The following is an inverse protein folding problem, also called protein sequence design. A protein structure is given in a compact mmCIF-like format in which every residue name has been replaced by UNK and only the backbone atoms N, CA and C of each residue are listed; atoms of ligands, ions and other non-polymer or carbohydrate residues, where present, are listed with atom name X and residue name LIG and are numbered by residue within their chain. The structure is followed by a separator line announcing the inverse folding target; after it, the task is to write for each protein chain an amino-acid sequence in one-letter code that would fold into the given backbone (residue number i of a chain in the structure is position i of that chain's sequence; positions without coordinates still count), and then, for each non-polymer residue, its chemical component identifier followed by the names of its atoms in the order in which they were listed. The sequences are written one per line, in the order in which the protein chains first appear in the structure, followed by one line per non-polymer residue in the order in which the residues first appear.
data_IF_808318164543
#
_entry.id   IF_808318164543
#
_cell.length_a   1.000
_cell.length_b   1.000
_cell.length_c   1.000
_cell.angle_alpha   90.00
_cell.angle_beta   90.00
_cell.angle_gamma   90.00
#
_symmetry.space_group_name_H-M   'P 1'
#
loop_
_entity.id
_entity.type
_entity.pdbx_description
1 polymer ?
#
# COMPACT_ATOMS: atom_id res chain seq x y z
N UNK A 1 10.83 -6.46 32.83
CA UNK A 1 10.08 -5.10 32.87
C UNK A 1 8.74 -5.25 33.14
N UNK A 2 7.56 -6.14 32.12
CA UNK A 2 6.32 -6.08 31.77
C UNK A 2 5.89 -6.68 33.12
N UNK A 3 6.82 -8.12 33.39
CA UNK A 3 6.16 -9.38 34.87
C UNK A 3 5.94 -8.14 35.83
N UNK A 4 6.94 -7.18 36.09
CA UNK A 4 6.89 -6.29 37.45
C UNK A 4 5.73 -5.13 37.61
N UNK A 5 5.84 -5.22 35.82
CA UNK A 5 3.88 -4.05 35.88
C UNK A 5 3.11 -4.83 36.35
N UNK A 6 2.72 -5.88 36.26
CA UNK A 6 1.93 -6.83 36.28
C UNK A 6 1.56 -7.48 37.70
N UNK A 7 2.44 -7.05 38.57
CA UNK A 7 2.43 -7.10 39.86
C UNK A 7 1.39 -6.20 40.31
N UNK A 8 1.43 -4.96 40.07
CA UNK A 8 0.61 -4.28 40.74
C UNK A 8 -1.15 -3.83 39.81
N UNK A 9 -1.10 -5.07 39.63
CA UNK A 9 -2.58 -5.31 38.88
C UNK A 9 -3.20 -3.70 38.51
N UNK A 10 -2.38 -3.11 37.84
CA UNK A 10 -2.62 -1.74 37.13
C UNK A 10 -3.89 -1.87 35.91
N UNK A 11 -5.07 -1.50 36.23
CA UNK A 11 -6.60 -0.75 35.25
C UNK A 11 -5.81 -0.34 33.72
N UNK A 12 -4.53 -0.04 33.59
CA UNK A 12 -4.09 0.48 32.27
C UNK A 12 -2.56 0.25 32.42
N UNK A 13 -2.09 -0.61 31.35
CA UNK A 13 -0.98 -0.99 30.81
C UNK A 13 0.00 -0.25 29.70
N UNK A 14 0.88 0.54 29.67
CA UNK A 14 1.53 1.21 28.46
C UNK A 14 2.77 0.44 28.95
N UNK A 15 3.25 -0.44 26.92
CA UNK A 15 4.08 -1.28 26.70
C UNK A 15 4.87 -0.33 25.72
N UNK A 16 6.52 -0.31 26.09
CA UNK A 16 7.16 0.70 25.25
C UNK A 16 8.20 -0.84 24.58
N UNK A 17 8.00 -1.23 23.46
CA UNK A 17 8.80 -2.56 22.81
C UNK A 17 8.96 -3.69 23.72
N UNK A 18 7.60 -4.35 24.05
CA UNK A 18 7.63 -5.16 24.99
C UNK A 18 8.19 -7.01 24.37
N UNK A 19 8.53 -6.68 23.03
CA UNK A 19 9.16 -7.79 22.25
C UNK A 19 11.06 -7.43 21.64
N UNK A 20 11.40 -6.37 22.29
CA UNK A 20 12.62 -6.47 21.61
C UNK A 20 13.40 -7.45 22.80
N UNK A 21 14.29 -8.13 21.27
CA UNK A 21 15.38 -8.98 21.69
C UNK A 21 14.52 -10.35 22.16
N UNK A 22 13.53 -10.47 22.09
CA UNK A 22 12.94 -12.31 22.07
C UNK A 22 13.24 -13.03 21.05
N UNK A 23 12.68 -14.20 21.08
CA UNK A 23 12.81 -15.06 19.74
C UNK A 23 10.94 -15.19 19.90
N UNK A 24 10.87 -16.37 18.59
CA UNK A 24 9.50 -16.09 18.38
C UNK A 24 7.98 -16.69 18.62
N UNK A 25 9.02 -18.02 19.60
CA UNK A 25 7.84 -18.30 20.89
C UNK A 25 7.69 -17.67 22.02
N UNK A 26 8.07 -16.95 22.68
CA UNK A 26 8.16 -16.12 23.66
C UNK A 26 7.26 -14.58 23.00
N UNK A 27 7.47 -14.65 21.65
CA UNK A 27 6.49 -13.17 21.07
C UNK A 27 4.87 -13.57 21.14
N UNK A 28 4.75 -14.75 20.89
CA UNK A 28 3.36 -15.50 20.85
C UNK A 28 3.10 -15.73 22.56
N UNK A 29 4.00 -16.32 23.07
CA UNK A 29 3.30 -15.61 24.38
C UNK A 29 3.14 -15.00 25.41
N UNK A 30 3.80 -13.96 25.14
CA UNK A 30 3.90 -12.41 25.11
C UNK A 30 2.47 -11.83 24.54
N UNK A 31 2.32 -12.23 23.43
CA UNK A 31 0.73 -11.48 22.84
C UNK A 31 -0.41 -12.11 23.68
N UNK A 32 -0.37 -13.82 24.50
CA UNK A 32 -0.99 -13.95 25.10
C UNK A 32 -1.33 -13.45 26.20
N UNK A 33 -0.74 -13.25 26.95
CA UNK A 33 -0.43 -12.69 28.60
C UNK A 33 -1.03 -11.45 28.54
N UNK A 34 -0.73 -10.23 27.09
CA UNK A 34 -1.46 -9.25 26.81
C UNK A 34 -2.59 -9.27 26.52
N UNK A 35 -3.42 -10.24 25.61
CA UNK A 35 -4.81 -10.36 25.45
C UNK A 35 -5.37 -10.72 26.70
N UNK A 36 -4.89 -11.80 27.76
CA UNK A 36 -5.07 -11.62 29.08
C UNK A 36 -5.70 -10.78 30.03
N UNK A 37 -4.79 -10.08 30.26
CA UNK A 37 -4.57 -8.54 30.61
C UNK A 37 -6.22 -7.49 29.70
N UNK A 38 -6.42 -7.60 28.58
CA UNK A 38 -7.11 -7.18 28.14
C UNK A 38 -8.58 -7.67 28.33
N UNK A 39 -8.88 -9.13 28.06
CA UNK A 39 -9.74 -10.22 28.79
C UNK A 39 -10.12 -9.65 30.34
N UNK A 40 -9.43 -9.23 31.07
CA UNK A 40 -9.15 -8.87 32.68
C UNK A 40 -10.14 -7.49 32.26
N UNK A 41 -10.67 -6.73 31.36
CA UNK A 41 -10.72 -5.39 31.43
C UNK A 41 -9.61 -4.67 31.74
N UNK A 42 -8.59 -4.62 31.12
CA UNK A 42 -7.55 -3.44 31.43
C UNK A 42 -7.42 -2.93 30.19
N UNK A 43 -7.15 -1.75 30.09
CA UNK A 43 -6.81 -0.68 28.98
C UNK A 43 -5.31 -1.07 28.81
N UNK A 44 -4.89 -1.30 27.37
CA UNK A 44 -3.55 -1.72 27.03
C UNK A 44 -2.93 -0.26 25.63
N UNK A 45 -1.75 0.42 26.45
CA UNK A 45 -1.35 1.29 25.17
C UNK A 45 0.12 0.11 25.12
N UNK A 46 0.38 -0.12 23.92
CA UNK A 46 1.65 -0.79 23.17
C UNK A 46 2.24 0.07 21.95
N UNK A 47 3.49 0.41 22.07
CA UNK A 47 4.55 1.27 21.13
C UNK A 47 5.71 0.08 20.89
N UNK A 48 5.17 -0.58 19.50
CA UNK A 48 6.30 -1.06 19.14
C UNK A 48 6.44 -0.34 17.35
N UNK A 49 7.74 -1.85 16.96
CA UNK A 49 8.31 -1.42 15.50
C UNK A 49 7.81 -2.67 14.74
N UNK A 50 7.58 -3.63 15.68
CA UNK A 50 7.52 -4.76 15.11
C UNK A 50 6.02 -5.08 14.29
N UNK A 51 5.99 -5.10 13.09
CA UNK A 51 4.54 -5.16 12.26
C UNK A 51 3.52 -6.83 12.77
N UNK A 52 4.63 -7.78 13.05
CA UNK A 52 4.42 -9.08 12.73
C UNK A 52 3.78 -9.36 14.22
N UNK A 53 4.06 -8.92 15.42
CA UNK A 53 3.99 -8.64 16.61
C UNK A 53 2.85 -8.17 16.60
N UNK A 54 2.39 -6.56 16.75
CA UNK A 54 1.33 -5.79 16.60
C UNK A 54 -0.16 -6.31 16.57
N UNK A 55 -0.40 -7.37 14.85
CA UNK A 55 -1.44 -7.75 14.84
C UNK A 55 -2.00 -8.79 16.01
N UNK A 56 -1.13 -9.15 16.58
CA UNK A 56 -0.97 -10.40 17.65
C UNK A 56 -2.28 -10.17 18.76
N UNK A 57 -1.76 -8.75 19.27
CA UNK A 57 -2.83 -8.51 20.88
C UNK A 57 -3.08 -7.19 20.52
N UNK A 58 -3.45 -6.77 19.20
CA UNK A 58 -4.51 -5.20 19.35
C UNK A 58 -5.39 -5.26 18.34
N UNK A 59 -6.23 -4.53 18.49
CA UNK A 59 -7.34 -4.35 17.88
C UNK A 59 -7.10 -3.74 16.96
N UNK A 60 -6.24 -2.37 16.96
CA UNK A 60 -6.16 -1.90 15.94
C UNK A 60 -4.88 -0.71 16.13
N UNK A 61 -4.15 -0.45 15.00
CA UNK A 61 -3.04 0.46 14.98
C UNK A 61 -3.08 1.99 14.86
N UNK A 62 -2.17 2.38 15.20
CA UNK A 62 -2.14 3.92 14.57
C UNK A 62 -0.52 3.77 14.43
N UNK A 63 -0.43 4.33 12.71
CA UNK A 63 1.51 4.20 12.21
C UNK A 63 1.51 5.85 12.59
N UNK A 64 2.99 6.23 13.34
CA UNK A 64 2.98 7.69 13.75
C UNK A 64 4.33 7.21 12.94
N UNK A 65 4.16 8.70 12.24
CA UNK A 65 5.24 9.18 11.37
C UNK A 65 5.82 10.71 11.90
N UNK A 66 7.39 10.68 12.86
CA UNK A 66 7.67 12.18 13.22
C UNK A 66 6.15 12.58 14.17
N UNK A 67 5.70 13.72 13.98
CA UNK A 67 4.58 14.06 15.24
C UNK A 67 3.23 14.03 14.64
N UNK A 68 2.71 12.73 13.57
CA UNK A 68 1.77 13.01 13.25
C UNK A 68 1.07 11.66 13.14
N UNK A 69 0.12 11.27 13.61
CA UNK A 69 -0.51 9.85 12.89
C UNK A 69 -0.85 10.29 11.85
N UNK A 70 -0.46 8.97 10.61
CA UNK A 70 -0.74 9.37 9.07
C UNK A 70 -1.74 8.01 8.93
N UNK A 71 -2.27 6.91 9.71
CA UNK A 71 -2.75 6.00 9.41
C UNK A 71 -3.33 5.85 10.99
N UNK A 72 -4.52 5.51 10.78
CA UNK A 72 -5.00 4.75 12.09
C UNK A 72 -6.02 3.62 11.19
N UNK A 73 -5.90 2.07 11.25
CA UNK A 73 -6.28 0.80 11.20
C UNK A 73 -6.86 -0.36 11.78
N UNK A 74 -7.70 -1.24 11.39
CA UNK A 74 -8.06 -2.11 12.01
C UNK A 74 -6.26 -3.48 12.01
N UNK A 75 -6.06 -3.94 13.19
CA UNK A 75 -4.48 -4.63 12.96
C UNK A 75 -4.43 -5.55 12.05
N UNK A 76 -5.36 -6.13 11.92
CA UNK A 76 -5.65 -7.11 10.54
C UNK A 76 -5.43 -6.83 9.36
N UNK A 77 -5.59 -5.46 9.25
CA UNK A 77 -5.33 -4.97 7.82
C UNK A 77 -4.30 -4.37 7.34
N UNK A 78 -3.29 -4.29 8.59
CA UNK A 78 -1.66 -3.33 8.45
C UNK A 78 -0.94 -3.81 7.86
N UNK A 79 -0.56 -5.22 7.43
CA UNK A 79 -0.09 -6.04 6.07
C UNK A 79 -0.32 -6.26 5.48
N UNK A 80 -1.66 -6.51 5.18
CA UNK A 80 -2.48 -6.65 3.79
C UNK A 80 -3.24 -5.54 2.98
N UNK A 81 -3.72 -4.49 3.85
CA UNK A 81 -4.78 -3.71 3.48
C UNK A 81 -3.53 -1.91 3.84
N UNK A 82 -2.53 -1.55 3.94
CA UNK A 82 -2.14 -0.55 4.31
C UNK A 82 -2.71 0.62 3.02
N UNK A 83 -2.96 1.64 3.46
CA UNK A 83 -3.36 2.83 3.04
C UNK A 83 -2.92 3.59 2.71
N UNK A 84 -1.74 4.70 3.66
CA UNK A 84 -0.81 5.36 3.24
C UNK A 84 0.18 4.90 2.70
N UNK A 85 0.91 5.44 2.12
CA UNK A 85 2.24 5.58 1.32
C UNK A 85 3.35 4.83 2.07
N UNK A 86 3.42 5.65 3.68
CA UNK A 86 4.18 5.32 4.55
C UNK A 86 4.18 4.03 5.09
N UNK A 87 3.08 3.71 5.79
CA UNK A 87 3.02 2.40 5.64
C UNK A 87 3.05 1.05 5.16
N UNK A 88 2.77 1.33 3.59
CA UNK A 88 3.05 0.14 3.14
C UNK A 88 4.43 0.00 2.51
N UNK A 89 5.39 1.14 2.86
CA UNK A 89 6.83 1.15 2.43
C UNK A 89 6.93 0.64 3.93
N UNK A 90 6.64 1.04 5.11
CA UNK A 90 6.87 0.11 6.39
C UNK A 90 6.74 -1.69 6.11
N UNK A 91 5.64 -1.80 5.52
CA UNK A 91 5.39 -2.90 5.76
C UNK A 91 6.47 -3.60 4.24
N UNK A 92 6.13 -3.45 3.25
CA UNK A 92 7.63 -3.24 2.45
C UNK A 92 9.11 -3.62 2.72
N UNK A 93 9.36 -2.81 3.90
CA UNK A 93 10.65 -2.77 3.97
C UNK A 93 10.76 -4.08 5.49
N UNK A 94 9.90 -4.48 6.39
CA UNK A 94 9.76 -5.22 6.89
C UNK A 94 10.17 -6.27 6.38
N UNK A 95 11.12 -7.71 7.18
CA UNK A 95 11.09 -8.82 6.84
C UNK A 95 9.97 -9.44 7.51
N UNK A 96 9.10 -10.45 6.50
CA UNK A 96 8.69 -11.76 7.13
C UNK A 96 8.62 -12.96 6.63
N UNK A 97 8.90 -14.12 7.94
CA UNK A 97 9.03 -15.84 7.59
C UNK A 97 8.16 -15.95 7.33
N UNK A 98 7.21 -16.02 6.35
CA UNK A 98 6.35 -16.33 6.17
C UNK A 98 6.25 -15.86 4.67
N UNK A 99 6.87 -14.58 4.34
CA UNK A 99 6.49 -14.04 2.86
C UNK A 99 8.43 -14.22 1.84
N UNK A 100 8.57 -14.75 1.55
CA UNK A 100 9.86 -14.51 0.58
C UNK A 100 9.80 -13.17 0.03
N UNK A 101 10.18 -11.82 -0.20
CA UNK A 101 9.91 -11.01 -0.85
C UNK A 101 10.87 -10.03 -0.87
N UNK A 102 11.76 -9.49 -1.98
CA UNK A 102 12.45 -8.08 -2.09
C UNK A 102 12.47 -7.27 -1.14
N UNK A 103 13.32 -7.10 -0.19
CA UNK A 103 13.01 -5.87 0.99
C UNK A 103 12.77 -4.67 0.54
N UNK A 104 11.95 -3.62 0.00
CA UNK A 104 12.35 -2.17 -0.21
C UNK A 104 11.91 -0.82 0.88
N UNK A 105 12.99 -0.33 0.97
CA UNK A 105 13.49 0.46 2.00
C UNK A 105 12.72 1.53 1.80
N UNK A 106 11.95 2.38 2.44
CA UNK A 106 11.13 3.48 2.95
C UNK A 106 12.25 4.92 1.77
N UNK A 107 11.64 5.53 0.76
CA UNK A 107 12.50 6.56 -0.19
C UNK A 107 13.11 6.97 0.82
N UNK A 108 14.12 7.61 0.28
CA UNK A 108 14.69 9.00 0.88
C UNK A 108 15.08 9.20 2.44
N UNK A 109 15.55 10.21 3.29
CA UNK A 109 16.00 10.78 4.60
C UNK A 109 14.65 10.41 5.37
N UNK A 110 14.61 10.40 6.18
CA UNK A 110 13.35 10.91 7.39
C UNK A 110 13.58 12.73 7.38
N UNK A 111 12.72 13.57 7.75
CA UNK A 111 13.11 14.63 8.15
C UNK A 111 13.88 14.60 9.09
N UNK A 112 15.01 16.18 10.03
CA UNK A 112 15.43 16.10 10.77
C UNK A 112 14.07 17.42 11.49
N UNK A 113 13.95 16.65 13.22
CA UNK A 113 12.88 17.67 13.36
C UNK A 113 14.05 18.65 13.67
N UNK A 114 15.00 19.51 13.53
CA UNK A 114 15.43 20.91 13.23
C UNK A 114 14.85 21.65 12.08
N UNK A 115 14.39 20.81 10.94
CA UNK A 115 14.23 21.19 9.71
C UNK A 115 12.37 21.67 9.44
N UNK A 116 11.89 21.23 10.72
CA UNK A 116 10.20 22.02 10.79
C UNK A 116 10.09 23.28 11.42
N UNK A 117 10.90 24.56 10.63
CA UNK A 117 11.06 25.54 11.51
C UNK A 117 9.95 26.60 10.84
N UNK A 118 8.93 26.52 10.57
CA UNK A 118 7.78 26.87 9.56
C UNK A 118 6.38 26.27 9.18
N UNK A 119 5.30 26.18 10.22
CA UNK A 119 4.42 25.74 9.82
C UNK A 119 3.48 24.25 9.27
N UNK A 120 2.80 23.88 9.83
CA UNK A 120 1.89 23.04 8.93
C UNK A 120 1.70 23.35 8.12
N UNK A 121 2.19 23.68 6.87
CA UNK A 121 1.63 24.12 5.49
C UNK A 121 2.15 23.28 4.64
N UNK A 122 1.93 21.81 4.56
CA UNK A 122 2.76 21.11 3.83
C UNK A 122 2.68 19.32 4.52
N UNK A 123 2.42 18.50 3.89
CA UNK A 123 2.33 17.20 3.89
C UNK A 123 3.68 16.88 4.39
N UNK A 124 3.92 16.21 5.33
CA UNK A 124 4.99 15.83 6.26
C UNK A 124 5.88 15.04 5.38
N UNK A 125 5.08 13.50 4.71
CA UNK A 125 5.79 12.83 4.42
C UNK A 125 6.13 12.88 2.59
N UNK A 126 5.74 14.28 2.50
CA UNK A 126 5.94 14.20 0.62
C UNK A 126 7.17 14.17 0.19
N UNK A 127 8.93 14.59 1.08
CA UNK A 127 9.73 14.22 0.63
C UNK A 127 10.11 12.38 0.26
N UNK A 128 9.38 11.54 0.78
CA UNK A 128 9.63 10.11 0.87
C UNK A 128 8.30 9.97 -0.15
N UNK A 129 7.12 10.36 -0.54
CA UNK A 129 5.90 9.81 -0.85
C UNK A 129 5.84 9.65 -2.26
N UNK A 130 5.26 8.55 -3.03
CA UNK A 130 5.47 7.55 -3.87
C UNK A 130 4.47 8.30 -5.06
N UNK A 131 3.71 9.34 -4.33
CA UNK A 131 2.36 9.88 -5.37
C UNK A 131 2.04 10.93 -4.80
N UNK A 132 2.98 11.89 -4.28
CA UNK A 132 2.80 13.57 -4.25
C UNK A 132 2.26 14.28 -5.79
N UNK A 133 1.57 14.99 -4.79
CA UNK A 133 1.21 15.93 -6.22
C UNK A 133 1.62 17.17 -5.61
N UNK A 134 0.73 18.33 -6.42
CA UNK A 134 1.74 19.94 -6.32
C UNK A 134 0.98 20.68 -4.73
N UNK A 135 -0.34 19.86 -4.18
CA UNK A 135 -1.14 20.47 -3.56
C UNK A 135 -0.30 19.94 -2.15
N UNK A 136 0.57 18.39 -2.20
CA UNK A 136 1.12 18.31 -0.82
C UNK A 136 2.16 18.89 -0.72
N UNK A 137 2.50 20.21 -1.18
CA UNK A 137 3.60 20.69 -0.67
C UNK A 137 3.14 22.05 -0.28
N UNK A 138 1.39 22.41 -0.30
CA UNK A 138 1.36 23.97 0.14
C UNK A 138 -0.11 23.63 0.94
N UNK A 139 -0.39 22.64 1.63
CA UNK A 139 -1.26 22.43 2.23
C UNK A 139 -1.41 20.80 2.87
N UNK A 140 -1.37 20.82 4.47
CA UNK A 140 -1.14 19.56 5.14
C UNK A 140 -2.61 19.09 4.94
N UNK A 141 -2.52 17.52 4.57
CA UNK A 141 -3.74 16.30 4.67
C UNK A 141 -4.46 16.68 6.03
N UNK A 142 -5.70 16.88 5.77
CA UNK A 142 -6.63 16.48 6.89
C UNK A 142 -6.64 14.42 7.03
N UNK A 143 -7.45 14.24 8.09
CA UNK A 143 -7.78 12.69 8.21
C UNK A 143 -9.38 12.65 7.01
N UNK A 144 -8.89 11.55 6.46
CA UNK A 144 -9.97 10.66 5.78
C UNK A 144 -10.39 9.52 6.22
N UNK A 145 -11.46 9.35 7.01
CA UNK A 145 -12.24 8.50 7.61
C UNK A 145 -12.56 7.41 6.28
N UNK A 146 -12.69 6.04 6.62
CA UNK A 146 -13.02 5.03 5.65
C UNK A 146 -14.75 4.62 5.31
N UNK A 147 -15.62 5.43 6.31
CA UNK A 147 -16.55 5.50 6.52
C UNK A 147 -16.94 6.95 6.65
N UNK A 148 -18.61 7.31 5.87
CA UNK A 148 -19.47 8.32 6.24
C UNK A 148 -20.04 8.76 7.47
N UNK A 149 -20.53 7.46 8.20
CA UNK A 149 -21.34 7.32 9.14
C UNK A 149 -20.69 8.20 10.59
N UNK A 150 -19.43 8.54 11.11
CA UNK A 150 -18.66 9.40 11.89
C UNK A 150 -18.73 8.64 13.56
N UNK A 151 -18.96 7.18 13.49
CA UNK A 151 -18.72 6.59 14.47
C UNK A 151 -17.36 6.64 14.66
N UNK A 152 -16.65 6.75 16.28
CA UNK A 152 -14.87 6.89 16.71
C UNK A 152 -14.24 5.21 15.74
N UNK A 153 -15.29 4.52 15.21
CA UNK A 153 -14.46 2.97 15.48
C UNK A 153 -15.08 2.15 14.02
N UNK A 154 -15.12 2.84 13.12
CA UNK A 154 -15.60 2.73 11.54
C UNK A 154 -14.52 2.46 10.67
N UNK A 155 -13.11 1.16 11.09
CA UNK A 155 -12.22 1.06 9.66
C UNK A 155 -11.36 1.90 9.53
N UNK A 156 -10.76 3.01 10.63
CA UNK A 156 -9.87 3.85 10.76
C UNK A 156 -9.73 4.97 9.70
N UNK A 157 -8.70 5.87 10.01
CA UNK A 157 -8.48 6.82 9.10
C UNK A 157 -7.59 6.92 8.21
N UNK A 158 -7.02 7.65 7.12
CA UNK A 158 -5.64 8.03 6.44
C UNK A 158 -5.58 9.58 6.38
N UNK A 159 -4.66 9.87 6.37
CA UNK A 159 -3.76 11.44 6.52
C UNK A 159 -3.18 11.49 5.48
N UNK A 160 -3.65 11.47 4.16
CA UNK A 160 -3.20 11.66 2.79
C UNK A 160 -3.78 12.59 2.49
N UNK A 161 -3.85 13.47 0.97
CA UNK A 161 -4.12 14.02 0.32
C UNK A 161 -4.78 13.44 -0.94
N UNK A 162 -4.63 12.26 -1.58
CA UNK A 162 -5.53 11.53 -2.20
C UNK A 162 -6.32 10.36 -1.64
N UNK A 163 -6.42 10.74 -0.36
CA UNK A 163 -7.64 9.72 0.32
C UNK A 163 -7.00 8.47 0.81
N UNK A 164 -5.61 8.12 0.34
CA UNK A 164 -4.95 6.58 0.16
C UNK A 164 -4.31 6.52 -0.90
N UNK A 165 -3.45 5.07 -0.63
CA UNK A 165 -3.05 4.78 -2.12
C UNK A 165 -4.21 5.17 -3.55
N UNK A 166 -3.38 5.37 -4.53
CA UNK A 166 -4.27 5.38 -5.76
C UNK A 166 -3.79 4.05 -6.78
N UNK A 167 -4.74 3.72 -7.23
CA UNK A 167 -4.78 2.47 -8.33
C UNK A 167 -4.32 3.68 -9.66
N UNK A 168 -3.34 3.02 -10.42
CA UNK A 168 -2.58 3.97 -11.46
C UNK A 168 -2.76 3.24 -13.15
N UNK A 169 -3.39 1.75 -12.66
CA UNK A 169 -3.75 0.33 -14.02
C UNK A 169 -4.91 0.13 -13.53
N UNK A 170 -5.87 0.05 -13.82
CA UNK A 170 -7.29 -0.65 -13.57
C UNK A 170 -7.45 -1.80 -14.84
N UNK A 171 -7.24 -2.90 -14.95
CA UNK A 171 -8.13 -3.55 -15.88
C UNK A 171 -8.94 -4.70 -15.65
N UNK A 172 -10.15 -4.71 -16.23
CA UNK A 172 -11.69 -5.44 -15.63
C UNK A 172 -11.89 -5.99 -16.64
N UNK A 173 -11.87 -7.29 -16.90
CA UNK A 173 -13.06 -8.41 -17.15
C UNK A 173 -12.49 -8.30 -18.76
N UNK A 174 -11.16 -8.23 -18.90
CA UNK A 174 -10.61 -7.98 -20.09
C UNK A 174 -10.16 -9.13 -21.54
N UNK A 175 -11.14 -9.02 -22.19
CA UNK A 175 -11.10 -10.69 -22.66
C UNK A 175 -10.56 -9.97 -24.95
N UNK A 176 -9.70 -11.22 -24.99
CA UNK A 176 -9.09 -11.05 -26.36
C UNK A 176 -9.02 -12.37 -27.13
N UNK A 177 -9.30 -12.39 -28.19
CA UNK A 177 -9.33 -13.63 -29.36
C UNK A 177 -8.57 -12.87 -30.90
N UNK A 178 -8.07 -13.98 -31.12
CA UNK A 178 -7.90 -13.54 -33.15
C UNK A 178 -8.07 -14.61 -33.30
N UNK A 179 -9.23 -14.27 -34.79
CA UNK A 179 -9.30 -15.39 -35.42
C UNK A 179 -10.48 -16.24 -34.04
N UNK A 180 -10.06 -17.63 -34.21
CA UNK A 180 -10.85 -18.54 -33.42
C UNK A 180 -9.95 -18.60 -32.34
N UNK A 181 -9.11 -17.88 -31.96
CA UNK A 181 -8.25 -18.66 -31.05
C UNK A 181 -8.45 -17.14 -30.05
N UNK A 182 -9.21 -17.91 -28.64
CA UNK A 182 -9.07 -16.95 -27.17
C UNK A 182 -7.65 -16.76 -26.38
N UNK A 183 -7.47 -15.44 -26.54
CA UNK A 183 -6.21 -15.41 -26.02
C UNK A 183 -5.76 -14.59 -24.68
N UNK A 184 -7.47 -13.98 -24.32
CA UNK A 184 -7.75 -13.90 -22.97
C UNK A 184 -9.31 -14.10 -22.02
N UNK A 185 -9.35 -14.36 -21.41
CA UNK A 185 -10.21 -14.77 -21.07
C UNK A 185 -10.59 -13.54 -19.63
N UNK A 186 -11.76 -12.69 -19.31
CA UNK A 186 -12.16 -12.16 -18.02
C UNK A 186 -10.58 -11.83 -17.38
N UNK A 187 -10.00 -11.25 -17.57
CA UNK A 187 -8.94 -10.62 -17.18
C UNK A 187 -8.80 -9.68 -15.86
N UNK A 188 -9.09 -9.61 -14.82
CA UNK A 188 -8.80 -8.44 -13.70
C UNK A 188 -7.26 -8.52 -13.21
N UNK A 189 -6.66 -6.75 -13.24
CA UNK A 189 -5.73 -6.79 -12.24
C UNK A 189 -6.00 -5.23 -12.07
N UNK A 190 -5.36 -4.80 -10.82
CA UNK A 190 -4.97 -3.55 -10.74
C UNK A 190 -3.29 -3.63 -10.61
N UNK A 191 -3.03 -2.10 -10.21
CA UNK A 191 -1.55 -1.57 -10.37
C UNK A 191 -1.77 -0.17 -9.69
N UNK A 192 -1.37 -0.15 -7.99
CA UNK A 192 -0.71 0.72 -7.43
C UNK A 192 0.09 1.89 -7.68
N UNK A 193 -0.43 3.09 -7.42
CA UNK A 193 1.24 4.08 -7.36
C UNK A 193 2.13 3.27 -6.48
N UNK A 194 3.63 3.48 -6.91
CA UNK A 194 4.92 2.67 -6.70
C UNK A 194 4.94 1.56 -6.01
N UNK A 195 3.66 0.81 -6.73
CA UNK A 195 3.86 -0.95 -6.78
C UNK A 195 4.88 -1.34 -8.22
N UNK A 196 5.29 -2.45 -8.23
CA UNK A 196 5.61 -3.33 -9.89
C UNK A 196 4.91 -4.56 -9.81
N UNK A 197 4.07 -4.80 -10.47
CA UNK A 197 3.33 -5.89 -10.98
C UNK A 197 4.38 -6.50 -11.99
N UNK A 198 4.76 -7.78 -12.00
CA UNK A 198 5.35 -8.58 -12.86
C UNK A 198 4.28 -9.65 -13.49
N UNK A 199 4.02 -9.73 -14.64
CA UNK A 199 3.02 -10.51 -15.67
C UNK A 199 4.18 -11.96 -15.81
N UNK A 200 3.83 -12.89 -15.26
CA UNK A 200 4.90 -14.55 -15.15
C UNK A 200 3.86 -15.10 -15.99
N UNK A 201 4.11 -16.65 -16.57
CA UNK A 201 4.01 -17.43 -17.15
C UNK A 201 4.40 -18.08 -18.45
N UNK A 202 3.87 -19.07 -18.77
CA UNK A 202 4.74 -20.07 -20.24
C UNK A 202 4.52 -18.93 -21.07
N UNK A 203 5.33 -18.98 -22.28
CA UNK A 203 5.48 -18.96 -23.74
C UNK A 203 3.60 -18.99 -24.05
N UNK A 204 3.38 -17.86 -24.74
CA UNK A 204 1.72 -18.09 -25.16
C UNK A 204 0.86 -17.88 -24.21
N UNK A 205 0.94 -18.13 -23.14
CA UNK A 205 -0.15 -17.51 -22.05
C UNK A 205 -0.35 -15.98 -21.77
N UNK A 206 -0.76 -15.45 -23.17
CA UNK A 206 -1.57 -13.88 -23.64
C UNK A 206 -0.59 -13.12 -22.57
N UNK A 207 0.35 -13.19 -22.07
CA UNK A 207 1.07 -12.09 -21.51
C UNK A 207 1.53 -10.86 -22.04
N UNK A 208 2.09 -10.89 -23.24
CA UNK A 208 2.42 -9.92 -24.30
C UNK A 208 1.18 -8.95 -24.73
N UNK A 209 0.09 -10.20 -25.06
CA UNK A 209 -1.39 -9.64 -25.60
C UNK A 209 -2.01 -8.53 -24.48
N UNK A 210 -1.53 -8.97 -23.18
CA UNK A 210 -2.36 -8.30 -21.84
C UNK A 210 -1.88 -6.81 -22.17
N UNK A 211 0.25 -6.58 -22.16
CA UNK A 211 0.80 -5.83 -22.07
C UNK A 211 0.58 -4.91 -23.36
N UNK A 212 0.52 -5.12 -24.54
CA UNK A 212 -0.22 -3.97 -25.18
C UNK A 212 -1.45 -3.80 -25.53
N UNK A 213 -2.57 -4.36 -25.04
CA UNK A 213 -3.89 -4.00 -24.29
C UNK A 213 -3.85 -2.89 -23.48
N UNK A 214 -3.55 -3.16 -21.96
CA UNK A 214 -2.73 -1.68 -20.98
C UNK A 214 -1.83 -1.13 -21.61
N UNK A 215 -1.34 -0.71 -22.69
CA UNK A 215 -0.23 0.01 -23.60
C UNK A 215 -1.51 0.92 -24.80
N UNK A 216 -2.73 0.76 -24.77
CA UNK A 216 -3.22 1.00 -25.75
C UNK A 216 -3.51 0.84 -26.83
N UNK A 217 -2.49 -0.12 -27.83
CA UNK A 217 -2.30 -0.39 -29.09
C UNK A 217 -2.75 -1.92 -29.61
N UNK A 218 -3.58 -2.56 -28.92
CA UNK A 218 -4.79 -3.50 -29.70
C UNK A 218 -5.87 -3.20 -28.93
N UNK A 219 -7.20 -3.21 -29.57
CA UNK A 219 -8.17 -2.53 -28.29
C UNK A 219 -9.02 -4.31 -28.11
N UNK A 220 -9.34 -4.47 -26.86
CA UNK A 220 -9.94 -5.40 -26.46
C UNK A 220 -11.20 -6.07 -26.97
N UNK A 221 -11.72 -7.09 -26.60
CA UNK A 221 -13.12 -7.56 -27.56
C UNK A 221 -13.89 -7.70 -26.57
N UNK A 222 -13.75 -7.12 -25.02
CA UNK A 222 -14.49 -7.22 -24.26
C UNK A 222 -13.60 -6.27 -22.54
N UNK A 223 -14.31 -5.49 -21.86
CA UNK A 223 -13.95 -5.62 -20.83
C UNK A 223 -13.28 -3.75 -20.53
N UNK A 224 -12.54 -3.12 -19.78
CA UNK A 224 -12.18 -1.77 -19.52
C UNK A 224 -10.96 -1.80 -18.94
N UNK A 225 -9.94 -0.66 -20.07
CA UNK A 225 -8.80 -0.53 -19.10
C UNK A 225 -8.32 0.52 -18.72
N UNK A 226 -8.43 1.24 -17.60
CA UNK A 226 -8.28 2.53 -17.20
C UNK A 226 -6.61 2.92 -16.55
N UNK A 227 -5.90 4.23 -17.17
CA UNK A 227 -5.17 5.04 -16.19
C UNK A 227 -5.53 5.46 -15.76
N UNK A 228 -4.90 6.20 -13.73
CA UNK A 228 -5.79 7.04 -13.38
C UNK A 228 -6.89 7.48 -13.69
N UNK A 229 -7.96 6.64 -14.06
CA UNK A 229 -9.03 6.66 -14.05
C UNK A 229 -10.01 7.03 -15.07
N UNK A 230 -8.90 7.19 -16.21
CA UNK A 230 -8.85 7.69 -17.53
C UNK A 230 -8.83 6.47 -18.42
N UNK A 231 -9.91 6.32 -19.23
CA UNK A 231 -10.24 5.03 -20.32
C UNK A 231 -8.38 4.82 -21.18
N UNK A 232 -7.85 3.98 -21.45
CA UNK A 232 -6.76 3.82 -22.06
C UNK A 232 -7.19 4.25 -23.68
N UNK A 233 -8.14 3.81 -24.00
CA UNK A 233 -8.55 3.88 -25.61
C UNK A 233 -9.55 5.17 -25.73
N UNK A 234 -9.23 5.53 -26.84
CA UNK A 234 -9.81 6.92 -27.35
C UNK A 234 -9.02 7.86 -27.58
N UNK A 235 -7.62 7.99 -27.58
CA UNK A 235 -6.53 9.05 -27.65
C UNK A 235 -5.75 8.60 -28.75
N UNK A 236 -5.63 9.33 -29.76
CA UNK A 236 -4.47 9.64 -30.92
C UNK A 236 -2.94 9.50 -30.15
N UNK A 237 -2.26 8.16 -30.09
CA UNK A 237 -1.16 8.54 -30.13
C UNK A 237 -0.31 9.61 -29.48
N UNK A 238 -0.31 10.56 -30.03
CA UNK A 238 0.15 11.79 -29.74
C UNK A 238 -0.36 12.93 -28.88
N UNK A 239 -1.62 12.38 -29.00
CA UNK A 239 -2.07 12.96 -27.36
C UNK A 239 -2.35 11.95 -26.16
N UNK A 240 -1.80 11.46 -25.87
CA UNK A 240 -1.68 10.47 -25.04
C UNK A 240 -0.31 10.90 -24.37
N UNK A 241 0.83 11.20 -25.10
CA UNK A 241 1.76 11.87 -24.18
C UNK A 241 1.42 13.20 -23.63
N UNK A 242 0.82 13.96 -24.36
CA UNK A 242 0.63 15.81 -23.69
C UNK A 242 -0.12 15.38 -22.32
N UNK A 243 -0.78 14.70 -22.08
CA UNK A 243 -1.86 14.26 -21.24
C UNK A 243 -0.82 13.49 -19.80
N UNK A 244 0.66 13.13 -19.62
CA UNK A 244 0.84 12.77 -18.71
C UNK A 244 1.17 11.24 -19.05
N UNK A 245 1.00 10.83 -19.46
CA UNK A 245 1.67 9.70 -20.36
C UNK A 245 2.57 9.33 -21.07
N UNK A 246 3.60 10.57 -20.74
CA UNK A 246 4.69 10.79 -21.34
C UNK A 246 6.37 10.35 -21.48
N UNK A 247 5.77 8.62 -20.75
CA UNK A 247 6.77 7.86 -20.62
C UNK A 247 6.36 6.84 -20.53
N UNK A 248 5.60 6.38 -21.60
CA UNK A 248 5.83 4.97 -21.66
C UNK A 248 6.13 4.30 -23.56
N UNK A 249 7.55 4.01 -23.38
CA UNK A 249 8.06 3.64 -24.32
C UNK A 249 7.75 2.48 -25.10
N UNK A 250 6.50 1.61 -25.27
CA UNK A 250 5.74 0.77 -25.49
C UNK A 250 6.58 0.23 -26.86
N UNK A 251 6.30 1.06 -27.58
CA UNK A 251 7.47 0.72 -29.31
C UNK A 251 8.84 0.87 -28.66
N UNK A 252 9.88 1.29 -27.69
CA UNK A 252 10.97 0.61 -27.45
C UNK A 252 11.19 -0.57 -26.53
N UNK A 253 10.14 -0.80 -25.79
CA UNK A 253 10.25 -1.92 -24.64
C UNK A 253 9.90 -3.12 -25.03
N UNK A 254 8.70 -3.03 -26.00
CA UNK A 254 8.07 -4.32 -25.94
C UNK A 254 8.75 -4.92 -27.95
N UNK A 255 9.69 -5.27 -27.59
CA UNK A 255 10.60 -5.78 -29.25
C UNK A 255 9.92 -6.12 -30.28
N UNK A 256 9.35 -5.79 -31.17
CA UNK A 256 8.62 -6.11 -32.53
C UNK A 256 8.88 -6.98 -33.41
N UNK A 257 9.86 -7.56 -32.73
CA UNK A 257 10.97 -8.25 -33.81
C UNK A 257 10.28 -9.81 -33.27
N UNK A 258 9.05 -10.21 -32.80
CA UNK A 258 8.66 -11.49 -32.49
C UNK A 258 7.46 -12.05 -32.95
N UNK A 259 6.59 -10.60 -33.15
CA UNK A 259 4.94 -10.94 -33.65
C UNK A 259 5.23 -11.13 -35.18
N UNK A 260 6.08 -11.31 -36.24
CA UNK A 260 6.14 -11.57 -37.45
C UNK A 260 6.73 -12.87 -37.50
N UNK A 261 5.87 -14.64 -37.43
CA UNK A 261 6.34 -15.32 -37.68
C UNK A 261 5.85 -16.41 -36.83
N UNK A 262 4.52 -16.77 -37.00
CA UNK A 262 4.00 -18.05 -37.60
C UNK A 262 1.94 -18.22 -37.72
#
# INVERSE_FOLDING_TARGET
MMVMALITDPGILVLDEPVASVDAITKSYLAEVINEQVDAGKAVLMATHDLSFAPLCSDRCEVLYFESILESLPSHELLDAPRHPYTRALVRSFPMMERVKDLAGVRGVPPSTLSRSSGRSSCIFRPRCTQSIGVCSQKEPGQVSRRADGTRWDGGYVVCRRGGIVTMISVKDISKSYKDLRVLSEVSLTLDEGEILALVGETGSGKTTLAYLIAGTIKPDGGEITFRERGVFGYRPERVCKNGWDRLPVSKILDQSQVHGV
#
